data_IF_416176870568
#
_entry.id   IF_416176870568
#
_cell.length_a   1.000
_cell.length_b   1.000
_cell.length_c   1.000
_cell.angle_alpha   90.00
_cell.angle_beta   90.00
_cell.angle_gamma   90.00
#
_symmetry.space_group_name_H-M   'P 1'
#
loop_
_entity.id
_entity.type
_entity.pdbx_description
1 polymer ?
#
# COMPACT_ATOMS: atom_id res chain seq x y z
N UNK A 1 11.00 -13.15 -4.63
CA UNK A 1 9.76 -12.51 -4.57
C UNK A 1 9.10 -12.09 -3.12
N UNK A 2 9.36 -13.39 -2.00
CA UNK A 2 8.81 -13.49 -0.68
C UNK A 2 9.52 -12.22 -0.07
N UNK A 3 10.85 -12.34 0.21
CA UNK A 3 11.11 -11.15 0.72
C UNK A 3 10.99 -9.57 0.19
N UNK A 4 10.38 -9.51 -1.22
CA UNK A 4 10.01 -7.81 -1.44
C UNK A 4 9.30 -7.84 -1.14
N UNK A 5 7.92 -8.82 -1.14
CA UNK A 5 6.61 -8.38 -0.39
C UNK A 5 6.34 -8.11 0.89
N UNK A 6 7.03 -9.22 1.89
CA UNK A 6 7.36 -8.77 3.39
C UNK A 6 7.81 -7.33 3.70
N UNK A 7 9.17 -7.14 2.94
CA UNK A 7 9.09 -5.26 2.97
C UNK A 7 8.26 -4.41 2.73
N UNK A 8 7.34 -4.71 1.68
CA UNK A 8 5.76 -3.73 1.50
C UNK A 8 5.29 -4.20 2.32
N UNK A 9 4.76 -5.26 2.78
CA UNK A 9 3.81 -5.47 3.65
C UNK A 9 4.58 -4.26 5.07
N UNK A 10 5.43 -4.40 5.16
CA UNK A 10 6.33 -3.88 6.16
C UNK A 10 5.47 -2.01 6.03
N UNK A 11 6.08 -1.77 4.74
CA UNK A 11 6.04 0.16 4.42
C UNK A 11 4.34 -0.09 4.61
N UNK A 12 3.53 -0.92 4.42
CA UNK A 12 1.99 -0.72 4.58
C UNK A 12 1.22 -0.63 5.87
N UNK A 13 1.93 -1.33 6.57
CA UNK A 13 1.59 -1.34 8.13
C UNK A 13 2.05 -0.02 8.36
N UNK A 14 3.32 0.83 8.18
CA UNK A 14 3.76 2.21 8.60
C UNK A 14 3.18 2.86 8.18
N UNK A 15 2.53 2.80 6.96
CA UNK A 15 1.08 3.86 6.07
C UNK A 15 -0.11 4.06 6.90
N UNK A 16 -0.37 2.42 7.33
CA UNK A 16 -1.53 2.64 7.88
C UNK A 16 -1.53 3.10 9.13
N UNK A 17 -0.40 3.81 9.92
CA UNK A 17 -0.19 4.59 11.56
C UNK A 17 -0.29 5.63 11.00
N UNK A 18 -0.29 6.30 9.99
CA UNK A 18 -0.05 7.54 9.51
C UNK A 18 -1.24 7.96 8.73
N UNK A 19 -1.97 7.44 7.97
CA UNK A 19 -3.03 8.00 7.61
C UNK A 19 -4.68 7.39 8.01
N UNK A 20 -4.96 8.66 8.44
CA UNK A 20 -6.53 8.63 9.08
C UNK A 20 -7.77 8.51 7.79
N UNK A 21 -7.42 6.94 7.49
CA UNK A 21 -8.75 7.09 6.20
C UNK A 21 -9.31 5.47 6.53
N UNK A 22 -10.36 5.48 6.48
CA UNK A 22 -11.53 3.89 6.91
C UNK A 22 -10.88 2.86 5.93
N UNK A 23 -11.17 3.27 4.57
CA UNK A 23 -10.50 2.87 3.31
C UNK A 23 -9.74 2.55 3.11
N UNK A 24 -8.56 2.76 3.65
CA UNK A 24 -7.02 2.67 3.29
C UNK A 24 -7.04 1.40 4.43
N UNK A 25 -7.34 1.97 5.66
CA UNK A 25 -6.81 0.64 6.57
C UNK A 25 -7.45 -0.52 6.64
N UNK A 26 -8.87 -0.83 5.82
CA UNK A 26 -9.13 -1.38 4.94
C UNK A 26 -8.80 -2.17 4.31
N UNK A 27 -8.17 -1.81 3.26
CA UNK A 27 -7.09 -2.14 2.08
C UNK A 27 -5.80 -2.57 2.95
N UNK A 28 -5.49 -2.07 4.02
CA UNK A 28 -4.25 -2.53 4.83
C UNK A 28 -4.43 -3.85 5.71
N UNK A 29 -5.61 -4.09 6.17
CA UNK A 29 -6.01 -5.44 6.80
C UNK A 29 -6.38 -6.43 6.19
N UNK A 30 -6.94 -5.86 5.08
CA UNK A 30 -6.73 -7.01 3.65
C UNK A 30 -5.85 -7.24 3.03
N UNK A 31 -4.78 -6.45 2.84
CA UNK A 31 -3.56 -6.80 3.33
C UNK A 31 -2.75 -7.71 3.99
N UNK A 32 -2.70 -7.39 4.93
CA UNK A 32 -2.32 -7.73 6.17
C UNK A 32 -2.40 -9.38 6.78
N UNK A 33 -3.78 -9.89 6.09
CA UNK A 33 -4.39 -10.97 6.69
C UNK A 33 -3.84 -12.03 5.70
N UNK A 34 -3.62 -11.55 4.66
CA UNK A 34 -3.38 -13.03 3.50
C UNK A 34 -1.53 -13.41 3.90
N UNK A 35 -1.77 -14.54 4.29
CA UNK A 35 0.03 -14.99 4.44
C UNK A 35 0.87 -15.27 2.77
N UNK A 36 2.19 -14.89 2.88
CA UNK A 36 2.82 -15.14 1.51
C UNK A 36 3.40 -16.51 1.54
N UNK A 37 3.04 -16.97 1.11
CA UNK A 37 3.43 -18.98 1.47
C UNK A 37 3.02 -19.46 -0.32
N UNK A 38 4.10 -20.33 -0.48
CA UNK A 38 3.98 -20.86 -1.62
C UNK A 38 2.89 -22.13 -1.53
N UNK A 39 2.04 -22.16 -2.93
CA UNK A 39 0.82 -22.26 -3.58
C UNK A 39 -0.06 -21.81 -2.84
N UNK A 40 0.03 -20.34 -2.86
CA UNK A 40 -1.17 -19.89 -1.83
C UNK A 40 -2.15 -18.84 -2.77
N UNK A 41 -1.74 -19.28 -3.93
CA UNK A 41 -2.11 -18.26 -5.48
C UNK A 41 -3.77 -17.74 -5.61
N UNK A 42 -4.41 -18.35 -5.11
CA UNK A 42 -6.03 -17.83 -4.77
C UNK A 42 -6.32 -16.94 -3.64
N UNK A 43 -5.71 -17.70 -2.46
CA UNK A 43 -5.86 -16.09 -1.51
C UNK A 43 -5.57 -15.12 -2.02
N UNK A 44 -3.99 -14.78 -2.28
CA UNK A 44 -3.47 -13.92 -2.80
C UNK A 44 -4.28 -12.84 -3.67
N UNK A 45 -4.80 -13.90 -4.62
CA UNK A 45 -5.57 -13.09 -5.70
C UNK A 45 -6.68 -12.53 -5.14
N UNK A 46 -7.54 -12.90 -4.40
CA UNK A 46 -8.89 -12.74 -3.54
C UNK A 46 -8.73 -11.39 -2.67
N UNK A 47 -7.47 -11.08 -2.00
CA UNK A 47 -7.08 -10.34 -1.18
C UNK A 47 -6.69 -9.26 -2.35
N UNK A 48 -6.00 -9.40 -3.66
CA UNK A 48 -5.57 -8.03 -4.62
C UNK A 48 -7.03 -7.74 -4.96
N UNK A 49 -8.06 -8.29 -5.52
CA UNK A 49 -8.86 -7.86 -6.10
C UNK A 49 -9.95 -7.38 -4.51
N UNK A 50 -9.65 -8.17 -3.09
CA UNK A 50 -10.04 -6.75 -2.61
C UNK A 50 -9.94 -5.47 -2.31
N UNK A 51 -8.25 -5.26 -2.47
CA UNK A 51 -7.91 -4.05 -1.97
C UNK A 51 -8.37 -3.14 -3.84
N UNK A 52 -8.36 -4.05 -4.70
CA UNK A 52 -8.33 -3.38 -5.86
C UNK A 52 -9.86 -2.49 -5.94
N UNK A 53 -10.59 -3.01 -5.50
CA UNK A 53 -12.08 -2.42 -4.85
C UNK A 53 -12.17 -1.42 -4.27
N UNK A 54 -11.71 -1.18 -2.81
CA UNK A 54 -11.39 -0.65 -2.04
C UNK A 54 -10.78 0.94 -2.47
N UNK A 55 -9.75 0.78 -3.32
CA UNK A 55 -8.75 1.58 -3.85
C UNK A 55 -9.70 1.92 -5.07
N UNK A 56 -10.76 2.00 -5.50
CA UNK A 56 -11.55 2.57 -6.67
C UNK A 56 -12.65 2.90 -5.87
N UNK A 57 -12.92 2.97 -5.01
CA UNK A 57 -14.38 3.50 -3.95
C UNK A 57 -13.55 5.03 -3.26
N UNK A 58 -12.28 4.50 -2.98
CA UNK A 58 -11.25 5.48 -2.33
C UNK A 58 -11.43 6.89 -3.63
N UNK A 59 -10.96 6.53 -4.56
CA UNK A 59 -10.82 7.33 -5.67
C UNK A 59 -12.08 7.99 -6.26
N UNK A 60 -13.07 7.20 -5.99
CA UNK A 60 -14.88 7.59 -6.32
C UNK A 60 -15.22 8.79 -5.26
N UNK A 61 -14.73 8.71 -4.33
CA UNK A 61 -15.04 9.57 -2.85
C UNK A 61 -14.85 10.65 -3.05
N UNK A 62 -14.04 11.79 -3.95
CA UNK A 62 -13.96 12.48 -4.48
C UNK A 62 -13.82 13.96 -3.80
N UNK A 63 -14.13 13.50 -2.67
CA UNK A 63 -13.12 14.21 -1.32
C UNK A 63 -12.00 13.81 -1.06
N UNK A 64 -10.85 14.58 -0.99
CA UNK A 64 -9.10 14.14 -1.04
C UNK A 64 -9.40 13.23 0.43
N UNK A 65 -8.71 12.20 0.34
CA UNK A 65 -8.33 11.15 1.19
C UNK A 65 -7.17 12.11 1.74
N UNK A 66 -7.04 12.46 2.93
CA UNK A 66 -5.78 13.05 3.84
C UNK A 66 -5.04 11.91 3.68
N UNK A 67 -4.16 11.65 2.99
CA UNK A 67 -2.79 10.90 2.67
C UNK A 67 -1.82 12.35 2.91
N UNK A 68 -1.64 13.27 3.92
CA UNK A 68 -0.69 13.97 4.40
C UNK A 68 0.24 13.68 4.99
N UNK A 69 -0.28 12.43 5.65
CA UNK A 69 0.58 11.79 6.73
C UNK A 69 1.49 10.95 5.57
N UNK A 70 1.30 10.36 4.86
CA UNK A 70 2.62 9.48 4.04
C UNK A 70 3.82 10.72 3.40
N UNK A 71 3.39 12.00 3.10
CA UNK A 71 4.38 12.68 2.85
C UNK A 71 5.66 12.53 3.72
N UNK A 72 5.65 12.35 4.79
CA UNK A 72 6.37 12.29 6.00
C UNK A 72 7.33 10.83 5.86
N UNK A 73 7.03 9.89 5.07
CA UNK A 73 7.33 8.37 4.89
C UNK A 73 8.27 8.69 3.29
N UNK A 74 8.13 9.39 2.54
CA UNK A 74 8.43 9.52 1.12
C UNK A 74 10.11 10.27 1.61
N UNK A 75 10.76 9.42 0.62
CA UNK A 75 12.50 9.70 0.82
C UNK A 75 12.71 11.01 0.69
N UNK A 76 13.87 11.77 1.31
CA UNK A 76 13.91 12.92 0.96
C UNK A 76 14.58 13.33 -0.03
N UNK A 77 14.81 14.42 -0.43
CA UNK A 77 15.45 14.36 -1.78
C UNK A 77 16.21 14.60 -2.26
N UNK A 78 17.32 14.50 -1.66
CA UNK A 78 18.89 14.49 -1.96
C UNK A 78 19.15 12.76 -2.08
N UNK A 79 17.97 11.68 -2.16
CA UNK A 79 17.58 10.33 -1.96
C UNK A 79 17.12 10.04 -3.37
N UNK A 80 16.93 10.96 -4.57
CA UNK A 80 16.53 10.46 -5.99
C UNK A 80 17.50 10.49 -6.77
N UNK A 81 17.81 9.04 -7.81
CA UNK A 81 18.99 8.70 -8.50
C UNK A 81 18.14 9.43 -9.83
N UNK A 82 17.71 10.53 -9.59
CA UNK A 82 17.74 11.34 -10.98
C UNK A 82 18.83 11.25 -11.81
N UNK A 83 19.16 10.58 -12.41
CA UNK A 83 20.24 11.00 -13.32
C UNK A 83 19.98 11.38 -14.88
N UNK A 84 20.45 12.55 -15.53
CA UNK A 84 19.98 13.50 -16.85
C UNK A 84 20.38 12.21 -17.56
N UNK A 85 20.03 11.36 -18.57
CA UNK A 85 20.22 11.08 -19.62
C UNK A 85 20.80 12.30 -20.50
N UNK A 86 21.99 11.60 -21.18
CA UNK A 86 22.84 12.80 -22.06
C UNK A 86 22.08 12.56 -23.26
#
# INVERSE_FOLDING_TARGET
AAKRAARQKKRLYEIAQVVDNRLVKEAMDAAAAVRLKLNNREELLTAADQIGRIALELGEQGETADLSGVDALLPAESTWLWQPRP
#
